data_IF_806184825574
#
_entry.id   IF_806184825574
#
_cell.length_a   1.000
_cell.length_b   1.000
_cell.length_c   1.000
_cell.angle_alpha   90.00
_cell.angle_beta   90.00
_cell.angle_gamma   90.00
#
_symmetry.space_group_name_H-M   'P 1'
#
loop_
_entity.id
_entity.type
_entity.pdbx_description
1 polymer ?
#
# COMPACT_ATOMS: atom_id res chain seq x y z
N UNK A 1 4.56 -30.48 29.68
CA UNK A 1 3.56 -30.58 31.03
C UNK A 1 3.88 -29.56 32.07
N UNK A 2 3.38 -28.81 31.84
CA UNK A 2 2.53 -27.48 32.70
C UNK A 2 3.10 -27.81 34.42
N UNK A 3 3.80 -28.11 35.12
CA UNK A 3 3.57 -28.80 36.37
C UNK A 3 2.93 -27.51 36.74
N UNK A 4 1.78 -28.19 37.01
CA UNK A 4 0.15 -28.08 37.62
C UNK A 4 0.48 -27.34 39.14
N UNK A 5 1.50 -27.77 39.80
CA UNK A 5 1.54 -27.56 41.32
C UNK A 5 1.52 -25.87 42.03
N UNK A 6 1.47 -24.99 40.82
CA UNK A 6 1.19 -23.72 40.76
C UNK A 6 -0.11 -22.86 41.00
N UNK A 7 -0.74 -23.76 40.20
CA UNK A 7 -2.12 -23.34 39.70
C UNK A 7 -2.78 -23.73 40.13
N UNK A 8 -3.78 -23.52 41.48
CA UNK A 8 -4.89 -24.09 42.63
C UNK A 8 -6.08 -24.57 41.27
N UNK A 9 -6.88 -25.65 41.89
CA UNK A 9 -8.27 -26.06 41.60
C UNK A 9 -8.99 -25.12 41.78
N UNK A 10 -8.98 -23.62 42.04
CA UNK A 10 -10.22 -22.90 42.32
C UNK A 10 -9.44 -21.43 41.79
N UNK A 11 -8.29 -21.09 40.97
CA UNK A 11 -8.04 -19.96 40.74
C UNK A 11 -8.14 -19.50 39.49
N UNK A 12 -8.69 -18.15 39.47
CA UNK A 12 -9.02 -17.94 38.77
C UNK A 12 -7.80 -17.51 37.64
N UNK A 13 -7.78 -18.01 35.66
CA UNK A 13 -6.51 -17.63 35.24
C UNK A 13 -6.76 -16.84 34.38
N UNK A 14 -5.42 -16.21 33.92
CA UNK A 14 -5.47 -15.35 32.70
C UNK A 14 -4.75 -16.20 31.60
N UNK A 15 -5.29 -16.50 30.23
CA UNK A 15 -4.53 -16.88 29.25
C UNK A 15 -3.60 -15.75 28.18
N UNK A 16 -2.29 -16.12 28.16
CA UNK A 16 -2.07 -15.23 27.21
C UNK A 16 -1.00 -15.73 26.28
N UNK A 17 -1.52 -15.75 24.89
CA UNK A 17 -1.16 -16.18 23.59
C UNK A 17 -0.36 -15.13 22.82
N UNK A 18 0.42 -15.39 21.90
CA UNK A 18 1.09 -14.56 21.11
C UNK A 18 -0.14 -13.62 20.05
N UNK A 19 -0.93 -14.63 19.45
CA UNK A 19 -1.28 -14.57 17.93
C UNK A 19 -3.06 -14.73 19.05
N UNK A 20 -4.14 -13.48 18.26
CA UNK A 20 -5.82 -13.79 18.82
C UNK A 20 -6.02 -15.10 18.07
N UNK A 21 -6.05 -16.21 17.89
CA UNK A 21 -6.40 -17.26 16.93
C UNK A 21 -8.01 -17.21 17.26
N UNK A 22 -9.04 -16.94 18.06
CA UNK A 22 -10.68 -16.98 17.69
C UNK A 22 -10.99 -15.69 17.01
N UNK A 23 -10.19 -14.58 16.78
CA UNK A 23 -10.25 -13.32 16.08
C UNK A 23 -10.28 -13.62 14.60
N UNK A 24 -8.88 -14.39 14.51
CA UNK A 24 -8.29 -14.66 13.32
C UNK A 24 -8.33 -16.19 12.64
N UNK A 25 -9.03 -17.33 13.13
CA UNK A 25 -9.91 -18.13 12.78
C UNK A 25 -11.39 -17.78 12.33
N UNK A 26 -11.63 -16.67 13.10
CA UNK A 26 -13.47 -16.32 12.77
C UNK A 26 -12.87 -15.85 11.49
N UNK A 27 -11.88 -14.99 11.42
CA UNK A 27 -11.84 -14.01 10.01
C UNK A 27 -11.33 -14.91 9.17
N UNK A 28 -10.91 -15.82 9.11
CA UNK A 28 -9.87 -17.02 7.77
C UNK A 28 -11.01 -18.00 7.40
N UNK A 29 -12.23 -18.34 8.30
CA UNK A 29 -12.66 -19.92 8.66
C UNK A 29 -11.47 -20.88 8.78
N UNK A 30 -10.26 -20.65 10.18
CA UNK A 30 -10.03 -21.05 10.44
C UNK A 30 -9.94 -22.01 11.80
N UNK A 31 -8.85 -22.69 11.96
CA UNK A 31 -8.92 -23.63 13.10
C UNK A 31 -7.77 -24.13 13.50
N UNK A 32 -6.93 -22.95 13.83
CA UNK A 32 -4.96 -23.08 14.51
C UNK A 32 -5.24 -23.21 15.76
N UNK A 33 -5.92 -22.35 17.00
CA UNK A 33 -5.73 -22.48 18.08
C UNK A 33 -6.25 -23.88 18.75
N UNK A 34 -6.55 -24.88 18.49
CA UNK A 34 -7.28 -26.18 19.14
C UNK A 34 -5.95 -27.04 20.70
N UNK A 35 -4.67 -26.38 20.49
CA UNK A 35 -4.21 -26.69 21.93
C UNK A 35 -4.60 -25.92 22.99
N UNK A 36 -4.53 -24.51 22.72
CA UNK A 36 -5.09 -23.67 23.72
C UNK A 36 -7.31 -23.99 23.53
N UNK A 37 -7.77 -24.77 22.87
CA UNK A 37 -8.96 -24.55 23.32
C UNK A 37 -9.05 -25.99 24.11
N UNK A 38 -8.05 -27.06 23.87
CA UNK A 38 -8.19 -27.81 24.56
C UNK A 38 -7.89 -27.66 26.47
N UNK A 39 -6.78 -26.69 26.33
CA UNK A 39 -6.29 -26.18 27.89
C UNK A 39 -7.73 -25.54 28.65
N UNK A 40 -8.49 -24.63 27.51
CA UNK A 40 -9.50 -23.61 28.10
C UNK A 40 -10.63 -24.33 28.36
N UNK A 41 -11.31 -25.10 27.63
CA UNK A 41 -12.39 -25.69 27.62
C UNK A 41 -12.52 -27.25 28.92
N UNK A 42 -11.37 -27.85 28.36
CA UNK A 42 -11.21 -29.21 29.13
C UNK A 42 -10.39 -29.02 30.28
N UNK A 43 -9.69 -28.17 30.68
CA UNK A 43 -9.14 -28.29 31.62
C UNK A 43 -9.35 -27.13 32.73
N UNK A 44 -9.51 -25.79 32.23
CA UNK A 44 -10.03 -24.74 32.76
C UNK A 44 -11.08 -24.51 32.96
N UNK A 45 -11.96 -24.80 31.69
CA UNK A 45 -13.42 -25.14 32.49
C UNK A 45 -14.34 -23.52 33.27
N UNK A 46 -14.09 -22.74 32.67
CA UNK A 46 -14.62 -21.66 33.10
C UNK A 46 -13.92 -20.68 33.62
N UNK A 47 -13.06 -21.50 34.75
CA UNK A 47 -11.84 -20.64 35.02
C UNK A 47 -11.22 -19.25 34.47
N UNK A 48 -10.63 -19.39 33.20
CA UNK A 48 -10.29 -18.73 32.02
C UNK A 48 -10.97 -17.07 32.22
N UNK A 49 -10.76 -16.56 33.11
CA UNK A 49 -11.75 -15.26 32.82
C UNK A 49 -11.11 -13.69 32.08
N UNK A 50 -10.23 -14.00 31.64
CA UNK A 50 -9.08 -13.28 30.61
C UNK A 50 -8.28 -13.76 29.81
N UNK A 51 -8.28 -14.44 28.47
CA UNK A 51 -7.55 -14.53 27.14
C UNK A 51 -7.39 -13.49 26.68
N UNK A 52 -5.96 -13.25 26.61
CA UNK A 52 -5.41 -11.76 25.68
C UNK A 52 -4.17 -12.41 25.01
N UNK A 53 -4.38 -11.62 23.60
CA UNK A 53 -3.17 -11.91 22.50
C UNK A 53 -2.72 -10.24 21.70
N UNK A 54 -1.98 -10.44 21.58
CA UNK A 54 -0.97 -9.71 20.67
C UNK A 54 -1.48 -9.14 19.12
N UNK A 55 -0.20 -9.46 18.15
CA UNK A 55 -0.17 -9.89 16.62
C UNK A 55 -0.99 -8.45 15.54
N UNK A 56 -2.22 -8.33 16.47
CA UNK A 56 -3.36 -7.85 15.97
C UNK A 56 -3.02 -6.37 16.60
N UNK A 57 -2.36 -5.44 15.58
CA UNK A 57 -1.84 -3.92 15.70
C UNK A 57 -2.91 -3.14 16.07
N UNK A 58 -3.86 -3.33 16.91
CA UNK A 58 -4.79 -2.98 17.46
C UNK A 58 -5.29 -2.87 18.99
N UNK A 59 -6.34 -2.32 19.74
CA UNK A 59 -6.84 -2.41 20.83
C UNK A 59 -8.41 -2.98 20.18
N UNK A 60 -8.65 -4.39 21.10
CA UNK A 60 -10.35 -4.61 20.92
C UNK A 60 -10.48 -5.88 22.20
N UNK A 61 -11.86 -5.26 22.60
CA UNK A 61 -12.12 -5.59 23.62
C UNK A 61 -13.69 -6.45 23.45
N UNK A 62 -13.98 -7.64 23.90
CA UNK A 62 -14.67 -8.57 23.77
C UNK A 62 -15.01 -8.92 25.00
N UNK A 63 -16.76 -8.83 25.25
CA UNK A 63 -16.90 -9.62 26.87
C UNK A 63 -18.45 -10.35 26.33
N UNK A 64 -17.96 -11.55 27.38
CA UNK A 64 -19.40 -12.63 27.16
C UNK A 64 -20.75 -11.43 28.03
N UNK A 65 -21.77 -11.94 26.75
CA UNK A 65 -23.07 -11.85 27.22
C UNK A 65 -23.44 -12.58 27.96
N UNK A 66 -23.89 -12.55 28.95
CA UNK A 66 -24.76 -13.73 30.06
C UNK A 66 -25.38 -14.52 29.53
N UNK A 67 -25.75 -15.78 29.65
CA UNK A 67 -26.20 -17.00 28.96
C UNK A 67 -26.72 -18.01 30.12
N UNK A 68 -27.38 -18.76 29.69
CA UNK A 68 -27.99 -20.12 31.01
C UNK A 68 -26.84 -20.75 30.88
N UNK A 69 -25.51 -21.34 30.22
CA UNK A 69 -24.61 -21.95 29.97
C UNK A 69 -23.26 -20.88 30.55
N UNK A 70 -22.57 -21.58 31.69
CA UNK A 70 -21.26 -20.60 31.86
C UNK A 70 -20.23 -20.29 30.73
N UNK A 71 -20.09 -19.65 30.46
CA UNK A 71 -18.50 -19.39 29.46
C UNK A 71 -17.18 -19.76 30.07
N UNK A 72 -16.47 -20.08 28.67
CA UNK A 72 -15.40 -20.87 28.87
C UNK A 72 -14.56 -19.65 29.19
N UNK A 73 -15.00 -18.64 28.83
CA UNK A 73 -13.81 -16.93 28.83
C UNK A 73 -14.71 -16.23 28.64
N UNK A 74 -14.11 -15.45 29.81
CA UNK A 74 -15.46 -13.98 30.66
C UNK A 74 -14.96 -12.77 29.22
N UNK A 75 -13.28 -12.52 29.10
CA UNK A 75 -13.21 -11.04 28.05
C UNK A 75 -12.18 -11.99 27.27
N UNK A 76 -11.82 -11.93 26.12
CA UNK A 76 -11.36 -11.51 24.98
C UNK A 76 -10.35 -10.40 24.71
N UNK A 77 -9.41 -9.90 24.80
CA UNK A 77 -8.38 -9.14 24.30
C UNK A 77 -7.06 -8.71 23.79
N UNK A 78 -7.42 -8.22 22.79
CA UNK A 78 -6.57 -8.01 21.45
C UNK A 78 -5.76 -6.64 22.08
N UNK A 79 -4.55 -6.34 22.42
CA UNK A 79 -3.44 -5.25 22.44
C UNK A 79 -2.19 -5.61 21.44
N UNK A 80 -2.51 -5.76 20.41
CA UNK A 80 -1.01 -5.30 19.42
C UNK A 80 -0.53 -3.98 19.27
N UNK A 81 -0.80 -2.86 20.17
CA UNK A 81 -0.70 -1.78 19.82
C UNK A 81 0.49 -1.32 19.70
N UNK A 82 1.68 -2.07 20.39
CA UNK A 82 3.01 -1.77 20.52
C UNK A 82 3.44 -2.31 18.81
N UNK A 83 2.72 -3.00 18.04
CA UNK A 83 3.64 -3.35 17.00
C UNK A 83 4.02 -2.54 15.45
N UNK A 84 4.75 -2.84 14.41
CA UNK A 84 5.36 -1.80 13.57
C UNK A 84 4.34 -0.65 13.05
N UNK A 85 3.41 -1.08 12.81
CA UNK A 85 2.15 -0.41 12.07
C UNK A 85 0.81 -0.61 12.56
N UNK A 86 -0.61 0.21 12.70
CA UNK A 86 -1.66 0.13 12.85
C UNK A 86 -2.74 -1.27 11.95
N UNK A 87 -3.09 -2.17 12.68
CA UNK A 87 -4.06 -3.10 11.75
C UNK A 87 -5.69 -2.25 12.38
N UNK A 88 -6.86 -2.32 11.27
CA UNK A 88 -7.58 -1.98 10.89
C UNK A 88 -8.59 -2.61 11.99
N UNK A 89 -9.70 -2.27 12.56
CA UNK A 89 -10.77 -2.73 13.56
C UNK A 89 -12.02 -3.08 12.95
N UNK A 90 -12.48 -2.26 11.89
CA UNK A 90 -13.63 -2.35 11.11
C UNK A 90 -14.06 -3.40 10.90
N UNK A 91 -12.82 -3.98 10.06
CA UNK A 91 -12.99 -5.48 9.48
C UNK A 91 -13.14 -6.17 10.42
N UNK A 92 -13.26 -6.20 11.62
CA UNK A 92 -13.91 -7.56 12.78
C UNK A 92 -14.65 -7.42 13.85
N UNK A 93 -15.17 -6.39 13.19
CA UNK A 93 -17.07 -5.48 13.75
C UNK A 93 -17.89 -6.52 13.84
N UNK A 94 -18.22 -7.61 12.80
CA UNK A 94 -19.10 -8.59 12.99
C UNK A 94 -18.61 -9.61 13.94
N UNK A 95 -17.40 -9.90 15.19
CA UNK A 95 -17.02 -11.04 15.53
C UNK A 95 -18.30 -11.09 16.65
N UNK A 96 -18.51 -12.18 16.86
CA UNK A 96 -19.33 -11.53 18.22
C UNK A 96 -19.48 -13.72 19.07
N UNK A 97 -19.01 -14.59 18.23
CA UNK A 97 -19.14 -15.66 19.05
C UNK A 97 -18.26 -16.46 19.02
N UNK A 98 -17.75 -17.23 19.96
CA UNK A 98 -16.56 -17.93 20.53
C UNK A 98 -16.95 -19.10 21.71
N UNK A 99 -16.81 -20.71 20.97
CA UNK A 99 -17.15 -21.82 21.48
C UNK A 99 -18.62 -21.30 22.00
N UNK A 100 -19.63 -21.21 21.13
CA UNK A 100 -20.83 -21.47 21.09
C UNK A 100 -21.64 -20.29 22.13
N UNK A 101 -20.93 -19.18 22.75
CA UNK A 101 -20.93 -18.78 23.44
C UNK A 101 -21.27 -16.75 23.31
N UNK A 102 -21.98 -16.28 23.00
CA UNK A 102 -22.13 -14.94 22.47
C UNK A 102 -21.10 -13.66 23.23
N UNK A 103 -20.42 -12.88 22.13
CA UNK A 103 -19.81 -11.94 23.02
C UNK A 103 -19.85 -10.59 22.43
N UNK A 104 -19.83 -9.43 22.87
CA UNK A 104 -20.34 -8.19 22.45
C UNK A 104 -18.81 -7.35 22.88
N UNK A 105 -18.62 -6.06 21.60
CA UNK A 105 -17.36 -5.43 21.40
C UNK A 105 -17.94 -4.54 22.49
N UNK A 106 -17.13 -4.49 23.22
CA UNK A 106 -16.89 -3.07 24.48
C UNK A 106 -16.61 -2.04 24.15
N UNK A 107 -15.20 -2.16 23.64
CA UNK A 107 -14.27 -1.39 23.40
C UNK A 107 -13.02 -1.49 22.12
N UNK A 108 -13.02 -0.46 21.51
CA UNK A 108 -12.23 -0.51 19.90
C UNK A 108 -11.23 0.54 20.57
N UNK A 109 -10.03 0.25 19.63
CA UNK A 109 -8.91 1.57 19.43
C UNK A 109 -7.69 1.21 17.76
N UNK A 110 -8.12 1.68 17.21
CA UNK A 110 -9.15 2.90 16.93
C UNK A 110 -10.43 2.38 16.96
N UNK A 111 -11.37 3.52 17.05
CA UNK A 111 -12.96 3.27 16.89
C UNK A 111 -13.00 2.33 15.35
N UNK A 112 -14.21 2.04 15.12
CA UNK A 112 -14.62 1.12 13.70
C UNK A 112 -14.79 2.26 12.61
N UNK A 113 -15.27 3.36 12.85
CA UNK A 113 -15.16 4.35 12.27
C UNK A 113 -13.68 5.39 11.86
N UNK A 114 -13.18 5.50 12.70
CA UNK A 114 -11.54 6.10 12.99
C UNK A 114 -10.82 5.16 12.07
N UNK A 115 -10.97 4.08 12.21
CA UNK A 115 -10.35 3.03 11.38
C UNK A 115 -10.77 2.90 9.72
N UNK A 116 -12.08 3.33 9.45
CA UNK A 116 -12.34 2.95 8.52
C UNK A 116 -12.05 4.31 7.61
N UNK A 117 -12.02 5.23 7.74
CA UNK A 117 -11.36 6.63 7.22
C UNK A 117 -9.86 6.95 7.35
N UNK A 118 -9.02 6.37 8.08
CA UNK A 118 -7.68 5.83 8.01
C UNK A 118 -7.18 5.50 6.58
N UNK A 119 -8.39 4.38 6.64
CA UNK A 119 -8.14 3.68 5.29
C UNK A 119 -8.04 4.46 4.09
N UNK A 120 -9.07 5.75 3.87
CA UNK A 120 -9.01 6.47 3.01
C UNK A 120 -7.17 7.32 2.18
N UNK A 121 -6.54 6.95 3.30
CA UNK A 121 -5.17 6.79 3.49
C UNK A 121 -4.38 5.96 2.16
N UNK A 122 -5.06 5.08 1.76
CA UNK A 122 -4.61 4.35 0.91
C UNK A 122 -4.78 4.68 -0.40
N UNK A 123 -5.86 5.48 -0.66
CA UNK A 123 -5.90 6.72 -2.12
C UNK A 123 -5.04 7.66 -2.15
N UNK A 124 -4.97 8.56 -1.08
CA UNK A 124 -3.62 9.67 -0.69
C UNK A 124 -2.39 9.49 -0.80
N UNK A 125 -1.99 8.37 0.75
CA UNK A 125 -0.47 8.73 0.78
C UNK A 125 -0.09 7.26 0.23
N UNK A 126 -0.81 6.27 -0.69
CA UNK A 126 0.45 5.21 -0.68
C UNK A 126 1.05 5.56 -2.00
N UNK A 127 0.82 6.07 -2.54
CA UNK A 127 1.81 6.51 -3.66
C UNK A 127 3.34 7.14 -2.71
N UNK A 128 2.96 7.87 -2.12
CA UNK A 128 3.98 9.02 -1.34
C UNK A 128 4.89 7.92 -0.21
N UNK A 129 3.85 6.95 -0.17
CA UNK A 129 4.76 5.94 1.31
C UNK A 129 5.44 4.89 0.38
N UNK A 130 5.09 4.13 -0.91
CA UNK A 130 4.95 3.35 -1.50
C UNK A 130 6.04 3.43 -2.96
N UNK A 131 6.93 4.80 -3.18
CA UNK A 131 6.65 5.14 -4.00
C UNK A 131 7.90 3.88 -5.25
N UNK A 132 8.63 3.23 -4.52
CA UNK A 132 9.27 1.98 -5.31
C UNK A 132 8.20 1.40 -6.06
N UNK A 133 6.98 0.63 -5.62
CA UNK A 133 5.98 0.36 -6.43
C UNK A 133 5.74 1.23 -7.83
N UNK A 134 5.92 1.97 -7.94
CA UNK A 134 5.70 3.00 -8.86
C UNK A 134 6.59 2.59 -10.14
N UNK A 135 8.05 2.47 -9.77
CA UNK A 135 8.79 1.92 -10.68
C UNK A 135 8.70 0.39 -11.41
N UNK A 136 7.93 -0.61 -10.68
CA UNK A 136 7.45 -1.56 -10.95
C UNK A 136 5.98 -1.60 -12.00
N UNK A 137 5.34 -0.81 -11.09
CA UNK A 137 4.34 -0.47 -11.87
C UNK A 137 4.45 -0.06 -12.95
N UNK A 138 4.88 1.27 -13.27
CA UNK A 138 5.39 1.72 -15.24
C UNK A 138 5.79 0.77 -15.99
N UNK A 139 7.04 -0.48 -15.33
CA UNK A 139 7.15 -1.54 -16.08
C UNK A 139 6.54 -2.42 -16.60
N UNK A 140 5.16 -2.95 -15.59
CA UNK A 140 3.80 -3.68 -15.64
C UNK A 140 3.53 -2.74 -16.98
N UNK A 141 2.72 -1.41 -16.92
CA UNK A 141 2.25 -0.46 -17.75
C UNK A 141 2.26 -0.89 -19.09
N UNK A 142 3.33 -0.49 -19.14
CA UNK A 142 4.29 -0.51 -20.29
C UNK A 142 4.66 -1.46 -21.49
N UNK A 143 4.76 -2.66 -20.82
CA UNK A 143 4.46 -4.11 -21.04
C UNK A 143 2.57 -4.33 -21.55
N UNK A 144 2.03 -3.91 -20.92
CA UNK A 144 0.62 -4.38 -21.02
C UNK A 144 -0.10 -3.15 -22.45
N UNK A 145 1.19 -2.37 -23.03
CA UNK A 145 0.61 -1.86 -24.30
C UNK A 145 1.63 -1.53 -25.02
N UNK A 146 2.94 -2.58 -24.61
CA UNK A 146 3.94 -2.57 -25.81
C UNK A 146 4.28 -2.68 -27.31
N UNK A 147 3.53 -4.04 -27.68
CA UNK A 147 2.81 -4.25 -28.70
C UNK A 147 2.12 -3.12 -29.52
N UNK A 148 1.45 -2.20 -28.75
CA UNK A 148 0.62 -1.18 -29.62
C UNK A 148 1.03 0.04 -30.01
N UNK A 149 2.12 -0.07 -29.03
CA UNK A 149 2.98 1.30 -30.40
C UNK A 149 3.68 1.01 -31.57
N UNK A 150 3.73 2.15 -32.02
CA UNK A 150 2.68 3.78 -32.49
C UNK A 150 1.60 3.33 -32.91
N UNK A 151 0.67 4.33 -32.30
CA UNK A 151 -0.81 4.12 -32.87
C UNK A 151 -0.79 5.47 -34.23
N UNK A 152 -0.54 4.30 -35.62
CA UNK A 152 -0.46 5.61 -36.77
C UNK A 152 -1.72 6.09 -37.35
N UNK A 153 -2.88 5.55 -36.80
CA UNK A 153 -4.37 6.29 -37.29
C UNK A 153 -4.89 6.59 -35.99
N UNK A 154 -4.35 8.04 -35.75
CA UNK A 154 -5.14 8.65 -34.27
C UNK A 154 -6.12 10.03 -35.74
N UNK A 155 -6.07 10.02 -36.65
CA UNK A 155 -6.62 11.42 -37.94
C UNK A 155 -7.87 12.23 -37.37
N UNK A 156 -8.41 10.41 -37.36
CA UNK A 156 -10.21 10.41 -36.98
C UNK A 156 -10.43 10.95 -35.87
N UNK A 157 -9.37 10.66 -35.12
CA UNK A 157 -10.32 11.17 -33.24
C UNK A 157 -10.29 12.72 -33.29
N UNK A 158 -8.94 13.57 -33.86
CA UNK A 158 -8.83 14.80 -33.93
C UNK A 158 -9.43 16.03 -35.07
N UNK A 159 -10.37 15.43 -35.98
CA UNK A 159 -10.76 16.10 -37.00
C UNK A 159 -12.53 16.10 -36.72
N UNK A 160 -13.28 15.30 -35.43
CA UNK A 160 -14.53 15.41 -35.43
C UNK A 160 -14.37 16.37 -34.49
N UNK A 161 -15.43 17.26 -34.40
CA UNK A 161 -15.83 18.90 -34.18
C UNK A 161 -16.46 18.43 -32.51
N UNK A 162 -17.76 17.69 -32.66
CA UNK A 162 -18.26 17.52 -31.61
C UNK A 162 -17.54 16.57 -30.37
N UNK A 163 -17.64 16.85 -28.86
CA UNK A 163 -16.61 16.37 -28.05
C UNK A 163 -17.46 14.89 -27.87
N UNK A 164 -18.76 15.05 -27.53
CA UNK A 164 -19.00 13.22 -27.80
C UNK A 164 -18.51 12.29 -28.96
N UNK A 165 -18.39 13.45 -30.07
CA UNK A 165 -17.87 11.99 -31.13
C UNK A 165 -16.25 12.42 -30.80
N UNK A 166 -15.92 12.90 -30.57
CA UNK A 166 -14.33 12.63 -29.94
C UNK A 166 -14.09 11.65 -28.78
N UNK A 167 -14.98 11.60 -28.24
CA UNK A 167 -14.70 10.54 -26.87
C UNK A 167 -15.04 9.56 -27.51
N UNK A 168 -16.47 9.27 -28.46
CA UNK A 168 -16.99 8.04 -29.02
C UNK A 168 -15.71 6.94 -29.88
N UNK A 169 -14.92 8.25 -30.66
CA UNK A 169 -13.62 7.94 -31.16
C UNK A 169 -12.61 7.37 -30.22
N UNK A 170 -12.14 8.18 -29.42
CA UNK A 170 -11.31 7.52 -28.52
C UNK A 170 -11.66 6.20 -27.97
N UNK A 171 -12.80 6.05 -27.36
CA UNK A 171 -12.72 4.79 -26.87
C UNK A 171 -12.93 3.52 -27.61
N UNK A 172 -13.75 4.11 -29.05
CA UNK A 172 -13.38 3.22 -30.11
C UNK A 172 -11.99 2.81 -30.27
N UNK A 173 -11.28 3.64 -30.37
CA UNK A 173 -9.48 3.53 -30.82
C UNK A 173 -9.08 2.44 -29.74
N UNK A 174 -9.17 2.94 -28.44
CA UNK A 174 -9.23 1.93 -27.33
C UNK A 174 -9.75 0.87 -27.57
N UNK A 175 -10.53 0.46 -27.62
CA UNK A 175 -11.42 -0.95 -28.07
C UNK A 175 -10.28 -1.81 -29.08
N UNK A 176 -10.15 -1.16 -30.14
CA UNK A 176 -9.54 -1.50 -31.54
C UNK A 176 -8.10 -1.55 -30.36
N UNK A 177 -7.87 -1.34 -30.08
CA UNK A 177 -6.08 -1.56 -29.58
C UNK A 177 -6.13 -2.66 -28.33
N UNK A 178 -7.52 -2.95 -27.62
CA UNK A 178 -7.58 -3.94 -26.56
C UNK A 178 -7.60 -5.18 -27.76
N UNK A 179 -8.85 -5.27 -28.60
CA UNK A 179 -8.91 -6.84 -29.42
C UNK A 179 -7.69 -6.91 -30.30
N UNK A 180 -6.96 -6.15 -30.84
CA UNK A 180 -5.66 -6.27 -31.73
C UNK A 180 -4.33 -6.56 -30.11
N UNK A 181 -4.39 -6.32 -29.03
CA UNK A 181 -3.55 -7.07 -27.66
C UNK A 181 -4.35 -8.76 -27.65
N UNK A 182 -5.14 -8.52 -28.01
CA UNK A 182 -5.93 -10.18 -27.77
C UNK A 182 -5.56 -11.36 -28.84
N UNK A 183 -5.65 -10.77 -30.19
CA UNK A 183 -5.64 -11.35 -30.96
C UNK A 183 -4.28 -11.20 -32.28
N UNK A 184 -3.72 -10.54 -31.82
CA UNK A 184 -2.38 -10.20 -32.52
C UNK A 184 -1.22 -9.74 -31.78
N UNK A 185 -1.31 -10.03 -30.08
CA UNK A 185 0.18 -9.39 -28.99
C UNK A 185 0.43 -10.82 -28.74
N UNK A 186 1.42 -11.00 -29.03
CA UNK A 186 2.14 -11.88 -28.21
C UNK A 186 2.83 -11.59 -26.54
N UNK A 187 3.91 -10.02 -26.52
CA UNK A 187 4.60 -9.75 -25.01
C UNK A 187 3.29 -8.81 -24.51
N UNK A 188 2.04 -8.20 -24.98
CA UNK A 188 0.77 -7.68 -24.25
C UNK A 188 -0.04 -8.45 -23.75
N UNK A 189 -0.35 -9.63 -24.68
CA UNK A 189 -1.20 -10.54 -23.92
C UNK A 189 -0.67 -11.38 -23.16
N UNK A 190 0.54 -11.98 -22.69
CA UNK A 190 1.14 -12.51 -21.69
C UNK A 190 1.62 -11.77 -20.20
N UNK A 191 1.78 -10.47 -20.96
CA UNK A 191 1.85 -9.94 -19.17
C UNK A 191 0.57 -9.78 -18.92
N UNK A 192 -0.43 -9.12 -19.20
CA UNK A 192 -2.24 -9.08 -19.30
C UNK A 192 -2.63 -10.38 -18.59
N UNK A 193 -2.45 -11.68 -19.14
CA UNK A 193 -2.68 -12.81 -18.66
C UNK A 193 -1.96 -13.35 -17.13
N UNK A 194 -0.50 -13.10 -17.31
CA UNK A 194 -0.15 -13.10 -15.96
C UNK A 194 -0.11 -12.45 -14.41
N UNK A 195 -0.67 -10.84 -15.22
CA UNK A 195 -1.53 -10.17 -13.72
C UNK A 195 -2.68 -10.17 -13.71
N UNK A 196 -3.57 -10.99 -14.94
CA UNK A 196 -4.65 -12.42 -14.08
C UNK A 196 -4.53 -12.95 -13.13
N UNK A 197 -3.16 -13.86 -13.33
CA UNK A 197 -2.77 -14.80 -12.61
C UNK A 197 -2.81 -14.50 -11.23
N UNK A 198 -1.54 -13.34 -11.28
CA UNK A 198 -1.30 -12.67 -9.61
C UNK A 198 -2.39 -11.77 -9.48
N UNK A 199 -3.09 -11.45 -10.10
CA UNK A 199 -4.31 -10.53 -9.17
C UNK A 199 -5.65 -11.27 -8.90
N UNK A 200 -5.45 -12.57 -8.99
CA UNK A 200 -6.13 -13.61 -8.67
C UNK A 200 -5.70 -13.76 -7.05
N UNK A 201 -4.66 -14.68 -7.70
CA UNK A 201 -3.89 -15.36 -5.70
C UNK A 201 -3.48 -13.82 -4.98
N UNK A 202 -3.62 -12.93 -5.63
CA UNK A 202 -3.81 -11.50 -3.79
C UNK A 202 -4.77 -11.74 -3.86
N UNK A 203 -5.70 -11.49 -4.13
CA UNK A 203 -6.98 -11.20 -3.71
C UNK A 203 -7.31 -12.98 -2.40
N UNK A 204 -7.65 -12.60 -0.87
CA UNK A 204 -7.74 -13.44 0.10
C UNK A 204 -8.28 -14.97 -0.19
N UNK A 205 -8.11 -16.14 0.33
CA UNK A 205 -8.82 -16.88 0.09
C UNK A 205 -10.60 -17.44 1.34
N UNK A 206 -10.09 -16.31 2.01
CA UNK A 206 -11.83 -15.55 2.83
C UNK A 206 -13.07 -15.59 1.58
N UNK A 207 -12.83 -15.09 0.43
CA UNK A 207 -14.04 -14.94 -0.48
C UNK A 207 -14.25 -16.39 -1.34
N UNK A 208 -15.63 -16.27 -1.67
CA UNK A 208 -15.88 -17.61 -2.59
C UNK A 208 -15.06 -17.45 -3.73
N UNK A 209 -14.18 -18.34 -4.41
CA UNK A 209 -13.61 -18.29 -5.94
C UNK A 209 -14.35 -17.68 -6.92
N UNK A 210 -15.40 -17.67 -7.25
CA UNK A 210 -16.47 -16.97 -7.60
C UNK A 210 -16.51 -15.26 -7.67
N UNK A 211 -16.07 -14.79 -6.30
CA UNK A 211 -15.63 -13.67 -6.18
C UNK A 211 -14.52 -12.51 -6.04
N UNK A 212 -13.17 -14.35 -5.72
CA UNK A 212 -11.91 -13.64 -6.30
C UNK A 212 -12.13 -13.61 -7.15
N UNK A 213 -12.42 -14.10 -8.14
CA UNK A 213 -12.40 -14.07 -10.08
C UNK A 213 -12.92 -12.64 -10.45
N UNK A 214 -14.37 -12.63 -9.86
CA UNK A 214 -14.56 -10.80 -10.23
C UNK A 214 -13.80 -9.80 -9.54
N UNK A 215 -13.29 -9.92 -8.31
CA UNK A 215 -12.48 -8.63 -8.13
C UNK A 215 -11.05 -8.77 -8.64
N UNK A 216 -10.38 -9.79 -9.00
CA UNK A 216 -9.16 -9.67 -9.66
C UNK A 216 -9.40 -9.21 -11.05
N UNK A 217 -10.40 -9.92 -11.80
CA UNK A 217 -10.81 -9.36 -13.08
C UNK A 217 -10.78 -8.16 -13.22
N UNK A 218 -11.43 -7.26 -12.21
CA UNK A 218 -12.22 -5.95 -12.34
C UNK A 218 -10.57 -5.00 -12.35
N UNK A 219 -10.00 -4.98 -11.22
CA UNK A 219 -8.87 -5.08 -10.84
C UNK A 219 -7.67 -4.82 -11.54
N UNK A 220 -7.66 -6.21 -12.40
CA UNK A 220 -7.06 -5.77 -13.87
C UNK A 220 -7.19 -5.21 -15.11
N UNK A 221 -8.66 -5.51 -15.05
CA UNK A 221 -9.12 -4.42 -16.45
C UNK A 221 -9.04 -2.73 -15.95
N UNK A 222 -9.42 -2.43 -14.49
CA UNK A 222 -8.95 -1.21 -14.83
C UNK A 222 -7.44 -0.67 -14.55
N UNK A 223 -6.85 -1.52 -14.64
CA UNK A 223 -5.19 -1.40 -15.05
C UNK A 223 -4.77 -0.96 -16.69
N UNK A 224 -5.52 -2.16 -16.40
CA UNK A 224 -5.52 -2.85 -18.34
C UNK A 224 -6.30 -1.34 -19.23
N UNK A 225 -7.40 -0.42 -18.74
CA UNK A 225 -8.08 0.54 -19.59
C UNK A 225 -7.14 1.76 -19.38
N UNK A 226 -6.78 1.69 -18.42
CA UNK A 226 -5.90 2.60 -17.62
C UNK A 226 -4.55 2.77 -18.19
N UNK A 227 -3.82 1.64 -18.79
CA UNK A 227 -2.27 1.74 -20.10
C UNK A 227 -2.93 2.34 -20.76
N UNK A 228 -3.84 1.44 -21.56
CA UNK A 228 -4.69 1.72 -23.33
C UNK A 228 -4.70 3.65 -22.90
N UNK A 229 -5.56 3.81 -21.68
CA UNK A 229 -5.65 5.39 -22.23
C UNK A 229 -4.66 6.67 -21.82
N UNK A 230 -3.69 6.10 -21.50
CA UNK A 230 -2.45 6.68 -21.07
C UNK A 230 -1.81 6.59 -22.60
N UNK A 231 -1.64 5.52 -23.09
CA UNK A 231 -0.73 5.28 -24.34
C UNK A 231 -1.35 6.06 -25.23
N UNK A 232 -2.74 6.25 -25.65
CA UNK A 232 -3.36 6.93 -26.56
C UNK A 232 -3.22 8.76 -26.04
N UNK A 233 -3.47 9.00 -25.39
CA UNK A 233 -3.21 10.39 -24.18
C UNK A 233 -1.82 10.52 -25.05
N UNK A 234 -0.77 9.57 -24.51
CA UNK A 234 1.07 10.33 -25.27
C UNK A 234 0.80 9.91 -26.48
N UNK A 235 0.04 9.18 -27.15
CA UNK A 235 -0.02 9.31 -28.74
C UNK A 235 -0.52 10.21 -29.62
N UNK A 236 -1.78 10.72 -29.17
CA UNK A 236 -2.34 11.95 -29.48
C UNK A 236 -1.38 13.35 -29.17
N UNK A 237 -0.91 13.52 -28.01
CA UNK A 237 -0.03 14.00 -28.06
C UNK A 237 1.24 14.58 -28.78
N UNK A 238 1.79 13.47 -29.07
CA UNK A 238 3.09 13.55 -30.17
C UNK A 238 1.96 13.53 -31.39
N UNK A 239 1.38 13.03 -31.94
CA UNK A 239 0.55 13.30 -33.04
C UNK A 239 0.13 14.71 -33.22
N UNK A 240 -0.21 15.34 -32.15
CA UNK A 240 -0.75 16.87 -32.47
C UNK A 240 0.72 17.95 -32.30
N UNK A 241 1.63 17.33 -31.33
CA UNK A 241 3.20 18.17 -32.04
C UNK A 241 3.44 17.90 -33.24
N UNK A 242 3.58 16.55 -34.30
CA UNK A 242 3.77 16.76 -35.31
C UNK A 242 2.96 17.59 -36.42
N UNK A 243 1.62 17.60 -35.78
CA UNK A 243 0.93 18.35 -36.71
C UNK A 243 1.17 19.83 -36.74
N UNK A 244 1.83 20.04 -35.73
CA UNK A 244 1.75 21.74 -35.22
C UNK A 244 2.95 22.17 -35.80
N UNK A 245 3.76 21.45 -36.70
CA UNK A 245 5.07 21.14 -36.62
C UNK A 245 5.86 21.90 -35.26
N UNK A 246 5.57 21.05 -34.22
CA UNK A 246 6.47 20.94 -33.01
C UNK A 246 7.53 19.97 -32.99
N UNK A 247 7.61 18.94 -33.75
CA UNK A 247 8.19 17.23 -33.82
C UNK A 247 8.22 17.15 -34.86
N UNK A 248 9.20 16.33 -35.61
CA UNK A 248 9.14 15.90 -36.37
C UNK A 248 9.33 16.51 -37.85
N UNK A 249 10.52 17.66 -37.50
CA UNK A 249 10.26 18.67 -38.62
C UNK A 249 12.06 18.67 -39.26
N UNK A 250 12.51 17.89 -38.99
CA UNK A 250 14.09 18.06 -39.76
C UNK A 250 14.75 16.93 -39.79
N UNK A 251 14.22 15.77 -38.97
CA UNK A 251 15.02 14.39 -38.97
C UNK A 251 15.63 14.24 -37.35
N UNK A 252 16.21 13.06 -37.05
CA UNK A 252 16.60 13.06 -35.64
C UNK A 252 18.00 13.57 -35.22
N UNK A 253 18.18 14.96 -35.55
CA UNK A 253 19.00 15.71 -35.33
C UNK A 253 19.02 17.37 -35.54
N UNK A 254 17.46 17.55 -35.03
CA UNK A 254 17.25 19.00 -35.22
C UNK A 254 17.86 19.77 -34.16
N UNK A 255 17.99 19.40 -32.66
CA UNK A 255 18.60 19.76 -31.52
C UNK A 255 20.34 20.24 -32.26
N UNK A 256 20.94 19.52 -32.85
CA UNK A 256 22.29 19.48 -33.16
C UNK A 256 22.41 20.19 -34.25
N UNK A 257 21.37 20.39 -35.59
CA UNK A 257 21.31 21.29 -36.69
C UNK A 257 20.44 22.59 -35.90
N UNK A 258 20.18 22.39 -35.04
CA UNK A 258 20.35 24.51 -34.70
C UNK A 258 21.08 24.98 -33.74
N UNK A 259 21.88 23.72 -32.81
CA UNK A 259 23.09 24.00 -32.51
C UNK A 259 24.17 24.93 -33.15
N UNK A 260 24.32 23.59 -34.44
CA UNK A 260 25.37 24.47 -35.73
C UNK A 260 24.71 25.69 -36.06
N UNK A 261 23.66 26.02 -36.14
CA UNK A 261 23.06 27.15 -36.77
C UNK A 261 23.77 28.37 -35.65
N UNK A 262 23.07 28.52 -34.23
CA UNK A 262 23.78 29.37 -33.67
C UNK A 262 25.14 29.14 -33.32
N UNK A 263 25.93 28.09 -33.29
CA UNK A 263 27.29 28.00 -33.08
C UNK A 263 27.68 28.76 -34.16
N UNK A 264 27.24 28.99 -35.29
CA UNK A 264 28.30 29.44 -36.18
C UNK A 264 27.36 31.11 -36.55
N UNK A 265 26.51 31.56 -36.14
CA UNK A 265 26.12 32.74 -36.05
C UNK A 265 26.91 33.52 -34.82
N UNK A 266 26.94 33.13 -33.92
CA UNK A 266 27.32 33.63 -32.39
C UNK A 266 29.01 33.18 -32.00
N UNK A 267 29.47 32.01 -32.52
CA UNK A 267 31.05 31.80 -32.23
C UNK A 267 30.99 31.62 -33.51
N UNK A 268 31.90 32.41 -34.30
CA UNK A 268 32.50 32.11 -36.12
C UNK A 268 33.96 31.48 -35.60
N UNK A 269 34.81 30.41 -36.41
CA UNK A 269 35.44 30.13 -36.40
C UNK A 269 36.74 30.85 -37.12
N UNK A 270 37.20 31.74 -36.94
CA UNK A 270 38.40 32.64 -38.03
C UNK A 270 39.88 32.11 -37.89
N UNK A 271 40.11 31.09 -36.90
CA UNK A 271 41.50 30.57 -37.04
C UNK A 271 41.00 28.91 -37.54
N UNK A 272 39.60 28.74 -37.62
CA UNK A 272 39.69 27.15 -38.52
C UNK A 272 40.22 26.07 -37.55
N UNK A 273 39.97 26.23 -36.10
CA UNK A 273 39.98 25.37 -34.84
C UNK A 273 39.10 24.03 -35.09
N UNK A 274 37.55 24.70 -35.25
CA UNK A 274 36.94 23.52 -35.25
C UNK A 274 37.23 22.53 -36.23
N UNK A 275 37.13 23.21 -37.34
CA UNK A 275 37.57 22.58 -38.82
C UNK A 275 39.03 21.40 -38.97
N UNK A 276 39.98 21.90 -37.73
CA UNK A 276 41.25 20.99 -37.64
C UNK A 276 40.68 19.98 -36.38
N UNK A 277 40.07 20.49 -35.73
CA UNK A 277 39.74 19.38 -35.00
C UNK A 277 38.68 18.32 -35.26
N UNK A 278 38.14 18.82 -35.83
CA UNK A 278 37.40 18.03 -36.62
C UNK A 278 37.70 16.65 -37.68
N UNK A 279 39.08 17.44 -38.23
CA UNK A 279 40.02 16.67 -39.00
C UNK A 279 40.69 15.34 -38.07
N UNK A 280 41.14 16.14 -37.21
CA UNK A 280 42.22 15.27 -36.61
C UNK A 280 41.16 14.20 -35.31
N UNK A 281 40.47 14.27 -35.09
CA UNK A 281 39.43 13.23 -34.94
C UNK A 281 38.98 12.37 -35.72
N UNK A 282 38.81 12.37 -37.02
CA UNK A 282 38.22 11.86 -38.22
C UNK A 282 36.99 12.05 -38.04
N UNK A 283 36.13 13.00 -37.62
CA UNK A 283 34.74 13.34 -37.44
C UNK A 283 34.33 13.23 -36.23
N UNK A 284 35.34 11.98 -35.14
CA UNK A 284 34.74 11.90 -34.22
C UNK A 284 34.23 12.87 -33.32
N UNK A 285 34.77 13.88 -33.19
CA UNK A 285 34.66 15.23 -32.27
C UNK A 285 32.89 15.65 -32.92
N UNK A 286 32.51 15.73 -34.23
CA UNK A 286 31.05 16.28 -34.31
C UNK A 286 30.33 15.53 -34.39
N UNK A 287 30.36 14.00 -34.45
CA UNK A 287 29.59 12.97 -34.73
C UNK A 287 29.33 12.67 -32.73
N UNK A 288 30.15 12.94 -32.20
CA UNK A 288 30.05 12.79 -30.26
C UNK A 288 28.54 13.72 -29.86
N UNK A 289 29.05 15.15 -30.50
CA UNK A 289 28.20 16.12 -30.13
C UNK A 289 26.69 15.58 -30.59
N UNK A 290 27.04 15.49 -32.14
CA UNK A 290 25.22 15.20 -32.63
C UNK A 290 24.66 13.82 -31.74
N UNK A 291 25.24 13.15 -31.71
CA UNK A 291 24.69 11.87 -30.95
C UNK A 291 24.68 12.20 -29.69
N UNK A 292 25.43 12.68 -29.16
CA UNK A 292 24.66 13.07 -27.53
C UNK A 292 23.49 14.10 -26.95
N UNK A 293 23.39 14.97 -28.04
CA UNK A 293 21.80 15.81 -28.83
C UNK A 293 20.70 15.04 -28.84
N UNK A 294 21.41 14.06 -29.87
CA UNK A 294 19.75 13.35 -29.96
C UNK A 294 19.59 12.38 -29.26
N UNK A 295 20.53 11.84 -27.84
CA UNK A 295 20.31 11.38 -26.74
C UNK A 295 19.24 12.12 -25.53
N UNK A 296 19.23 13.63 -26.25
CA UNK A 296 18.43 14.40 -24.90
C UNK A 296 17.19 15.16 -25.96
N UNK A 297 16.91 14.92 -27.42
CA UNK A 297 15.95 14.94 -27.93
C UNK A 297 14.97 14.21 -28.57
N UNK A 298 14.84 13.74 -26.97
CA UNK A 298 14.05 12.10 -26.91
C UNK A 298 12.96 12.70 -27.44
N UNK A 299 11.72 12.93 -27.55
CA UNK A 299 10.52 13.62 -28.35
C UNK A 299 10.83 13.64 -29.63
N UNK A 300 11.86 13.93 -30.13
CA UNK A 300 12.22 13.99 -31.56
C UNK A 300 12.47 13.01 -32.41
N UNK A 301 13.19 12.12 -31.31
CA UNK A 301 13.78 10.71 -32.02
C UNK A 301 12.47 9.67 -30.99
N UNK A 302 11.94 10.19 -31.01
CA UNK A 302 9.80 9.14 -30.75
C UNK A 302 8.94 9.72 -32.15
N UNK A 303 8.92 11.17 -32.28
CA UNK A 303 8.13 11.76 -33.40
C UNK A 303 8.64 11.21 -34.91
N UNK A 304 9.76 11.13 -35.21
CA UNK A 304 10.79 10.77 -36.24
C UNK A 304 10.69 9.19 -36.64
N UNK A 305 10.72 8.34 -35.08
CA UNK A 305 10.40 7.28 -35.74
C UNK A 305 9.55 6.99 -36.13
N UNK A 306 8.51 7.06 -34.97
CA UNK A 306 6.84 6.58 -35.43
C UNK A 306 6.55 7.38 -36.65
N UNK A 307 6.96 8.54 -36.95
CA UNK A 307 6.59 8.48 -38.41
C UNK A 307 7.14 7.61 -39.65
N UNK A 308 8.46 7.48 -39.16
CA UNK A 308 8.98 6.80 -40.38
C UNK A 308 8.14 5.14 -40.08
N UNK A 309 7.99 4.64 -39.16
CA UNK A 309 7.12 3.07 -38.88
C UNK A 309 6.04 3.48 -39.22
N UNK A 310 4.68 4.55 -39.42
CA UNK A 310 3.67 4.99 -39.56
C UNK A 310 3.23 4.69 -41.16
N UNK A 311 4.63 5.34 -41.79
CA UNK A 311 4.80 5.92 -43.58
C UNK A 311 5.28 4.45 -44.13
N UNK A 312 6.34 3.21 -43.60
CA UNK A 312 7.53 2.25 -44.31
C UNK A 312 7.02 1.04 -43.49
N UNK A 313 6.60 1.11 -41.92
CA UNK A 313 6.31 -0.46 -41.43
C UNK A 313 7.12 -0.18 -40.82
N UNK A 314 7.12 -0.93 -39.52
CA UNK A 314 8.44 -1.46 -38.76
C UNK A 314 9.21 -2.07 -38.85
N UNK A 315 9.60 -3.14 -40.31
CA UNK A 315 10.39 -3.81 -41.20
C UNK A 315 11.45 -2.88 -41.89
N UNK A 316 10.99 -1.80 -42.36
CA UNK A 316 11.91 -0.37 -42.50
C UNK A 316 12.91 -0.19 -41.21
N UNK A 317 13.39 -0.45 -40.13
CA UNK A 317 13.70 -0.06 -39.24
C UNK A 317 14.96 -1.12 -38.68
N UNK A 318 16.26 -0.45 -38.44
CA UNK A 318 17.04 -2.08 -38.08
C UNK A 318 17.02 -2.12 -36.76
N UNK A 319 16.86 -3.37 -36.12
CA UNK A 319 16.97 -3.64 -34.74
C UNK A 319 17.67 -2.66 -33.59
N UNK A 320 18.41 -1.93 -33.51
CA UNK A 320 19.17 -1.09 -32.73
C UNK A 320 18.25 -0.16 -32.86
N UNK A 321 17.55 0.74 -33.73
CA UNK A 321 16.71 1.85 -34.02
C UNK A 321 15.15 1.71 -33.58
N UNK A 322 14.99 0.26 -33.33
CA UNK A 322 13.62 -0.09 -32.66
C UNK A 322 13.71 -0.19 -31.14
N UNK A 323 14.84 -0.42 -30.77
CA UNK A 323 15.34 -0.42 -29.28
C UNK A 323 15.47 1.15 -28.85
N UNK A 324 16.00 1.65 -29.65
CA UNK A 324 15.95 2.94 -29.28
C UNK A 324 14.74 4.20 -29.12
N UNK A 325 13.71 3.29 -30.24
CA UNK A 325 12.36 3.98 -30.01
C UNK A 325 11.77 3.49 -29.00
N UNK A 326 11.93 2.22 -28.74
CA UNK A 326 10.95 1.57 -27.22
C UNK A 326 11.66 2.52 -25.80
N UNK A 327 12.82 2.30 -25.96
CA UNK A 327 13.13 3.02 -24.87
C UNK A 327 13.20 4.53 -24.69
N UNK A 328 13.16 5.36 -25.86
CA UNK A 328 12.36 6.61 -25.63
C UNK A 328 10.47 6.55 -25.48
N UNK A 329 10.07 5.78 -26.09
CA UNK A 329 8.48 5.68 -25.31
C UNK A 329 8.37 5.31 -24.43
N UNK A 330 9.15 4.54 -23.75
CA UNK A 330 8.82 3.67 -22.56
C UNK A 330 9.62 5.02 -21.19
N UNK A 331 10.52 5.82 -21.72
CA UNK A 331 10.88 6.51 -20.50
C UNK A 331 9.91 8.10 -20.49
N UNK A 332 8.89 8.55 -21.13
CA UNK A 332 8.19 9.06 -21.72
C UNK A 332 6.77 8.46 -20.63
N UNK A 333 6.25 7.25 -21.28
CA UNK A 333 4.90 6.46 -20.38
C UNK A 333 5.34 6.01 -19.48
N UNK A 334 6.66 5.23 -19.05
CA UNK A 334 6.73 5.16 -17.69
C UNK A 334 6.64 6.45 -16.31
N UNK A 335 6.81 8.02 -16.58
CA UNK A 335 6.52 8.80 -15.83
C UNK A 335 5.00 9.37 -15.78
N UNK A 336 4.47 9.30 -16.90
CA UNK A 336 3.09 9.48 -17.21
C UNK A 336 2.40 8.40 -16.19
N UNK A 337 2.24 6.80 -16.61
CA UNK A 337 2.05 6.50 -15.87
C UNK A 337 1.88 5.44 -14.42
N UNK A 338 3.16 6.38 -14.03
CA UNK A 338 3.42 5.78 -12.58
C UNK A 338 2.31 6.55 -11.78
N UNK A 339 2.03 7.46 -11.17
CA UNK A 339 0.85 7.99 -10.63
C UNK A 339 -0.28 7.34 -10.86
N UNK A 340 -0.77 7.07 -12.24
CA UNK A 340 -2.24 6.44 -12.06
C UNK A 340 -1.92 4.77 -11.75
N UNK A 341 -0.92 4.16 -11.92
CA UNK A 341 -0.90 2.69 -11.22
C UNK A 341 -0.74 2.52 -10.15
N UNK A 342 -0.48 3.77 -8.80
CA UNK A 342 -0.39 3.55 -7.78
C UNK A 342 -1.82 4.19 -7.23
N UNK A 343 -2.47 5.18 -8.05
CA UNK A 343 -4.01 5.35 -7.43
C UNK A 343 -4.99 4.44 -7.87
N UNK A 344 -4.56 3.76 -8.63
CA UNK A 344 -5.65 2.71 -8.81
C UNK A 344 -5.13 1.53 -8.05
N UNK A 345 -4.18 1.16 -7.75
CA UNK A 345 -3.83 0.16 -6.53
C UNK A 345 -4.28 0.36 -5.29
N UNK A 346 -4.12 1.80 -4.81
CA UNK A 346 -4.32 2.18 -3.72
C UNK A 346 -5.85 2.70 -3.51
N UNK A 347 -7.03 2.72 -4.79
CA UNK A 347 -7.83 2.80 -4.49
C UNK A 347 -8.77 0.93 -4.30
N UNK A 348 -7.84 0.32 -5.26
CA UNK A 348 -8.15 -1.43 -4.99
C UNK A 348 -7.99 -1.68 -3.67
N UNK A 349 -7.16 -1.43 -2.64
CA UNK A 349 -6.96 -1.41 -1.58
C UNK A 349 -7.92 -0.75 -0.30
N UNK A 350 -8.57 0.37 -0.63
CA UNK A 350 -9.89 0.99 0.00
C UNK A 350 -10.91 0.70 -0.07
N UNK A 351 -10.92 -0.20 -1.56
CA UNK A 351 -12.41 -0.75 -1.69
C UNK A 351 -12.46 -1.96 -1.22
N UNK A 352 -11.52 -2.52 -1.49
CA UNK A 352 -11.23 -3.76 -0.65
C UNK A 352 -11.61 -3.67 0.79
N UNK A 353 -10.74 -3.24 1.78
CA UNK A 353 -11.14 -3.13 3.03
C UNK A 353 -12.03 -2.34 3.48
N UNK A 354 -13.00 -1.33 3.25
CA UNK A 354 -14.43 -0.62 3.72
C UNK A 354 -15.19 -1.63 3.40
N UNK A 355 -15.37 -2.10 1.85
CA UNK A 355 -16.85 -3.00 1.55
C UNK A 355 -16.78 -4.38 1.48
N UNK A 356 -15.60 -4.68 1.03
CA UNK A 356 -15.35 -6.24 1.01
C UNK A 356 -14.76 -7.15 2.72
N UNK A 357 -14.12 -5.99 3.49
CA UNK A 357 -13.42 -6.40 4.61
C UNK A 357 -12.18 -7.67 4.42
N UNK A 358 -11.70 -7.56 3.14
CA UNK A 358 -10.61 -8.32 2.60
C UNK A 358 -9.19 -7.29 2.65
N UNK A 359 -8.23 -7.86 2.67
CA UNK A 359 -6.72 -7.39 2.65
C UNK A 359 -6.28 -6.49 3.94
N UNK A 360 -6.60 -6.58 4.82
CA UNK A 360 -6.65 -6.10 6.21
C UNK A 360 -5.33 -5.56 6.23
N UNK A 361 -4.29 -7.16 6.39
CA UNK A 361 -2.67 -6.49 6.29
C UNK A 361 -2.12 -5.77 5.26
N UNK A 362 -2.52 -6.04 4.42
CA UNK A 362 -1.92 -5.03 3.13
C UNK A 362 -2.34 -3.77 3.23
N UNK A 363 -3.52 -3.55 3.47
CA UNK A 363 -4.25 -2.14 3.43
C UNK A 363 -3.69 -1.08 4.30
N UNK A 364 -3.45 -1.60 5.35
CA UNK A 364 -2.67 -0.94 6.69
C UNK A 364 -0.91 -1.07 7.03
N UNK A 365 -0.80 -2.10 6.41
CA UNK A 365 0.69 -1.84 6.32
C UNK A 365 1.45 -1.17 5.03
N UNK A 366 0.80 -1.27 3.52
CA UNK A 366 1.48 -0.10 3.23
C UNK A 366 1.11 1.61 2.98
N UNK A 367 0.39 1.74 4.49
CA UNK A 367 0.68 3.35 5.49
C UNK A 367 1.50 3.35 6.20
N UNK A 368 1.77 2.28 6.70
CA UNK A 368 2.91 2.24 7.77
C UNK A 368 2.83 3.29 8.60
N UNK A 369 1.58 3.38 9.34
CA UNK A 369 0.97 4.25 10.48
C UNK A 369 1.37 3.74 11.64
N UNK A 370 2.55 4.02 12.14
CA UNK A 370 3.54 4.34 13.31
C UNK A 370 2.66 4.88 14.72
N UNK A 371 1.36 5.79 14.36
CA UNK A 371 0.55 5.96 15.08
C UNK A 371 -0.73 4.81 16.16
N UNK A 372 -1.05 5.82 16.99
CA UNK A 372 -2.20 4.54 17.66
C UNK A 372 -1.27 3.51 18.49
N UNK A 373 -0.89 4.17 19.76
CA UNK A 373 0.23 3.22 20.68
C UNK A 373 -0.85 2.78 21.88
N UNK A 374 -0.80 1.79 22.29
CA UNK A 374 -1.71 1.63 23.74
C UNK A 374 -0.87 0.34 24.56
N UNK A 375 -1.03 0.42 26.14
CA UNK A 375 -0.20 -0.68 26.72
C UNK A 375 -1.89 -0.61 28.05
N UNK A 376 -2.12 -2.18 28.01
CA UNK A 376 -2.88 -2.52 29.00
C UNK A 376 -1.91 -2.77 30.21
N UNK A 377 -2.70 -1.93 31.49
CA UNK A 377 -2.29 -2.57 32.86
C UNK A 377 -3.10 -2.88 33.66
N UNK A 378 -2.54 -3.73 34.47
CA UNK A 378 -3.73 -4.82 35.13
C UNK A 378 -3.08 -4.29 36.73
N UNK A 379 -3.85 -4.25 37.35
CA UNK A 379 -4.18 -4.17 38.86
C UNK A 379 -4.56 -4.85 40.04
N UNK A 380 -4.52 -5.55 40.75
CA UNK A 380 -5.31 -6.74 41.13
C UNK A 380 -5.42 -5.82 42.58
N UNK A 381 -6.75 -5.63 43.21
CA UNK A 381 -7.35 -5.15 44.26
C UNK A 381 -6.93 -6.12 45.60
N UNK A 382 -7.21 -5.16 46.55
CA UNK A 382 -7.06 -5.87 47.89
C UNK A 382 -8.22 -7.07 48.29
N UNK A 383 -9.38 -7.10 47.25
CA UNK A 383 -10.67 -7.64 47.34
C UNK A 383 -10.46 -8.91 46.48
N UNK A 384 -8.54 -8.99 45.74
CA UNK A 384 -8.34 -9.63 44.79
C UNK A 384 -9.31 -9.96 43.57
N UNK A 385 -9.76 -8.59 43.01
CA UNK A 385 -10.41 -8.08 42.16
C UNK A 385 -9.09 -7.60 40.95
N UNK A 386 -9.70 -8.22 39.91
CA UNK A 386 -8.52 -7.35 38.66
C UNK A 386 -9.14 -6.11 37.92
N UNK A 387 -8.48 -5.25 38.45
CA UNK A 387 -8.83 -4.10 37.52
C UNK A 387 -8.04 -3.73 36.29
N UNK A 388 -8.22 -3.64 35.06
CA UNK A 388 -7.84 -3.56 33.72
C UNK A 388 -7.83 -2.20 33.27
N UNK A 389 -6.73 -1.59 32.97
CA UNK A 389 -6.56 -0.21 31.96
C UNK A 389 -6.30 -0.51 30.86
N UNK A 390 -6.55 0.52 30.30
CA UNK A 390 -6.01 0.45 28.81
C UNK A 390 -5.65 1.66 28.22
N UNK A 391 -4.50 2.69 28.09
CA UNK A 391 -3.89 3.56 28.00
C UNK A 391 -3.08 3.31 26.75
N UNK A 392 -4.14 4.91 26.11
CA UNK A 392 -3.85 5.05 24.40
C UNK A 392 -3.14 6.12 23.94
N UNK A 393 -2.24 6.45 23.45
CA UNK A 393 -1.62 7.69 22.59
C UNK A 393 -1.67 7.51 20.98
N UNK A 394 -2.35 8.44 20.64
CA UNK A 394 -2.92 8.75 18.89
C UNK A 394 -1.44 8.73 18.11
N UNK A 395 -0.91 9.79 18.06
CA UNK A 395 -0.23 10.07 17.58
C UNK A 395 1.27 9.93 18.75
N UNK A 396 2.01 9.47 17.88
CA UNK A 396 3.52 9.12 18.78
C UNK A 396 4.77 9.97 17.99
N UNK A 397 5.91 10.92 18.66
CA UNK A 397 6.96 11.19 18.62
C UNK A 397 7.96 11.07 17.59
N UNK A 398 8.72 11.36 16.88
CA UNK A 398 9.06 10.41 15.94
C UNK A 398 10.83 11.04 15.91
N UNK A 399 10.62 12.09 17.14
CA UNK A 399 11.96 13.28 17.43
C UNK A 399 11.51 12.84 18.97
N UNK A 400 12.94 12.32 19.65
CA UNK A 400 13.24 12.38 20.93
C UNK A 400 13.88 13.09 21.43
N UNK A 401 14.34 14.00 22.11
CA UNK A 401 15.50 14.67 23.03
C UNK A 401 15.61 14.63 24.67
N UNK A 402 16.85 14.53 25.21
CA UNK A 402 16.66 15.00 26.49
C UNK A 402 15.69 15.49 27.36
N UNK A 403 14.90 15.50 28.40
CA UNK A 403 14.44 16.20 29.07
C UNK A 403 15.52 16.79 30.27
N UNK A 404 15.42 17.63 29.70
CA UNK A 404 16.76 18.73 31.13
C UNK A 404 16.23 18.83 32.37
N UNK A 405 14.75 18.96 32.59
CA UNK A 405 14.29 18.53 33.92
C UNK A 405 14.24 17.41 34.85
N UNK A 406 14.23 16.06 33.49
CA UNK A 406 14.69 14.77 34.40
C UNK A 406 16.59 14.51 34.45
N UNK A 407 16.66 15.48 33.62
CA UNK A 407 18.76 15.70 33.89
C UNK A 407 19.05 15.90 35.35
N UNK A 408 18.38 17.38 35.48
CA UNK A 408 18.78 18.53 36.51
C UNK A 408 17.89 17.88 37.55
N UNK A 409 16.94 17.28 37.68
CA UNK A 409 16.80 17.01 39.21
C UNK A 409 17.36 15.61 40.00
N UNK A 410 17.49 15.95 41.31
CA UNK A 410 18.62 15.23 42.06
C UNK A 410 18.73 13.45 41.46
N UNK A 411 19.23 12.69 41.44
CA UNK A 411 18.86 11.50 41.49
C UNK A 411 19.54 10.61 42.65
N UNK A 412 18.47 10.35 43.66
CA UNK A 412 18.57 9.76 45.22
C UNK A 412 19.07 7.98 44.83
N UNK A 413 20.36 7.89 45.68
CA UNK A 413 20.21 6.43 45.27
C UNK A 413 18.84 5.54 45.61
N UNK A 414 18.67 4.40 44.73
CA UNK A 414 17.47 3.30 45.42
C UNK A 414 16.05 4.54 44.61
N UNK A 415 16.02 5.53 44.02
CA UNK A 415 14.91 5.85 43.70
C UNK A 415 14.26 5.36 42.29
N UNK A 416 13.16 5.05 42.35
CA UNK A 416 12.36 4.49 41.24
C UNK A 416 12.24 5.78 40.11
N UNK A 417 12.44 5.74 38.79
CA UNK A 417 11.74 6.86 38.16
C UNK A 417 10.67 7.16 37.59
N UNK A 418 9.75 6.55 37.73
CA UNK A 418 8.17 6.62 37.94
C UNK A 418 7.98 7.05 39.50
N UNK A 419 8.96 7.22 40.57
CA UNK A 419 7.90 8.04 41.93
C UNK A 419 8.99 9.35 41.77
N UNK A 420 9.32 9.96 40.51
CA UNK A 420 10.08 11.04 40.53
C UNK A 420 9.62 12.39 39.64
N UNK A 421 9.70 13.37 40.17
CA UNK A 421 8.68 14.49 39.66
C UNK A 421 8.43 14.77 37.90
N UNK A 422 9.62 14.53 37.36
CA UNK A 422 10.31 14.15 35.67
C UNK A 422 10.50 12.15 35.70
N UNK A 423 9.84 11.54 35.84
CA UNK A 423 9.46 10.12 35.81
C UNK A 423 10.36 9.63 34.52
N UNK A 424 9.96 10.57 33.49
CA UNK A 424 10.49 10.31 31.96
C UNK A 424 11.76 10.84 31.57
N UNK A 425 12.89 9.88 30.85
CA UNK A 425 14.57 10.72 30.87
C UNK A 425 14.49 11.58 29.13
N UNK A 426 13.05 11.36 28.72
CA UNK A 426 13.14 11.36 27.14
C UNK A 426 11.46 12.54 26.98
N UNK A 427 11.77 13.28 26.55
CA UNK A 427 10.56 13.88 25.93
C UNK A 427 10.59 14.21 24.40
N UNK A 428 9.45 14.46 23.95
CA UNK A 428 8.91 14.95 22.57
C UNK A 428 9.51 15.80 22.16
N UNK A 429 10.37 16.39 21.19
CA UNK A 429 10.98 17.45 20.55
C UNK A 429 10.30 18.16 19.57
N UNK A 430 9.42 17.89 19.02
CA UNK A 430 8.31 18.90 18.33
C UNK A 430 6.64 18.23 18.35
N UNK A 431 6.50 17.55 18.41
CA UNK A 431 5.21 17.28 18.99
C UNK A 431 4.89 17.03 20.76
N UNK A 432 3.21 17.28 20.63
CA UNK A 432 3.16 16.84 21.69
C UNK A 432 3.24 15.63 23.03
N UNK A 433 4.24 15.94 24.43
CA UNK A 433 4.37 14.98 24.83
C UNK A 433 3.01 13.84 25.30
N UNK A 434 3.64 12.12 24.92
CA UNK A 434 3.08 11.31 25.50
C UNK A 434 2.40 11.26 26.98
N UNK A 435 3.17 11.84 27.45
CA UNK A 435 2.38 11.98 28.73
C UNK A 435 1.42 12.75 29.39
N UNK A 436 1.02 13.90 27.87
CA UNK A 436 0.16 14.68 27.98
C UNK A 436 -0.56 14.49 27.52
N UNK A 437 -0.73 13.45 26.21
CA UNK A 437 -2.14 13.08 25.16
C UNK A 437 -2.53 11.51 25.65
N UNK A 438 -1.75 10.69 26.74
CA UNK A 438 -2.00 9.61 26.89
C UNK A 438 -3.60 9.45 28.00
N UNK A 439 -4.54 8.73 27.28
CA UNK A 439 -5.64 8.97 27.66
C UNK A 439 -6.37 7.35 27.92
N UNK A 440 -7.01 6.94 28.66
CA UNK A 440 -7.53 5.10 29.06
C UNK A 440 -9.03 5.25 28.30
N UNK A 441 -8.24 4.48 27.20
CA UNK A 441 -9.70 4.47 26.16
C UNK A 441 -10.16 2.80 26.56
N UNK A 442 -10.11 2.26 27.51
CA UNK A 442 -11.07 1.06 28.06
C UNK A 442 -10.76 0.73 29.92
N UNK A 443 -11.47 0.70 30.35
CA UNK A 443 -11.55 0.15 31.76
C UNK A 443 -12.64 -0.69 32.51
N UNK A 444 -11.89 -1.71 32.94
CA UNK A 444 -13.20 -2.75 33.77
C UNK A 444 -12.55 -3.20 34.61
N UNK A 445 -13.80 -4.01 35.18
CA UNK A 445 -13.02 -4.61 36.43
C UNK A 445 -13.47 -6.57 36.52
N UNK A 446 -12.42 -7.32 36.26
CA UNK A 446 -12.89 -8.81 36.66
C UNK A 446 -13.05 -9.19 38.04
N UNK A 447 -14.19 -9.43 38.28
CA UNK A 447 -14.41 -9.89 40.07
C UNK A 447 -14.30 -11.04 39.99
N UNK A 448 -13.32 -11.64 41.35
CA UNK A 448 -12.87 -12.82 42.08
C UNK A 448 -13.88 -13.97 41.84
N UNK A 449 -13.80 -14.80 41.60
CA UNK A 449 -14.66 -16.02 42.03
C UNK A 449 -15.32 -17.00 42.91
N UNK A 450 -16.55 -16.31 43.45
CA UNK A 450 -17.06 -16.73 45.07
C UNK A 450 -17.33 -18.31 44.98
N UNK A 451 -16.91 -19.00 46.62
CA UNK A 451 -16.88 -20.21 45.57
C UNK A 451 -18.40 -20.74 46.15
N UNK A 452 -19.64 -19.89 46.55
CA UNK A 452 -20.82 -20.52 46.59
C UNK A 452 -21.57 -20.43 45.12
N UNK A 453 -20.76 -20.25 43.79
CA UNK A 453 -21.54 -19.82 42.71
C UNK A 453 -20.68 -21.50 42.07
N UNK A 454 -19.45 -22.36 42.47
CA UNK A 454 -18.86 -23.51 42.00
C UNK A 454 -19.58 -24.69 42.47
N UNK A 455 -20.79 -24.77 43.25
CA UNK A 455 -21.29 -25.76 44.20
C UNK A 455 -22.49 -26.38 43.49
N UNK A 456 -23.22 -25.34 42.00
CA UNK A 456 -24.46 -25.68 41.25
C UNK A 456 -24.50 -26.12 39.81
N UNK A 457 -23.36 -27.36 39.56
CA UNK A 457 -22.99 -27.36 38.11
C UNK A 457 -23.01 -28.95 37.61
#
# INVERSE_FOLDING_TARGET
VLELTQVGENDSVIVMTHEPNWLLDWYWNGSTGKNVSHLICDYLNGRCKLRMAGDLHHYMRHSVIPSEKPAHVQHLLVNGCGGAFLHPTHVFRNFNKFYGTSYECKATYPSYDDSSRIALGNILKFRKKNWQFDFIGGIIYFILVFSMFPQCNLNHILKVDSLSGRLNSFFGTMWSAFLYMLEHSYVSLAGYVVLIIVSLLFVPSKVSRKRQAIIGVLHVSAHMAAALILMLLMELGVEMCIRHRLLATSGYHTLYKWYRSIESEHFPDPTGLRARIERWTFGLYPACIKYLMSAFDIPEVMAVTRSTICKKGFTSLSRGSAIIYYASVFLYFWVFSTPIVSLIFGSYLYICINWLHIHFDEAFSSLRIANYKAFTRFHITQDSDLEVFTLAVDKVPKEWELDHAWDDEPKPPLQMSHLRRFPSKWRAASSPDPLSTVRIVDHFVIQRIVPSQATSS
#
